data_IF_465083065501
#
_entry.id   IF_465083065501
#
_cell.length_a   1.000
_cell.length_b   1.000
_cell.length_c   1.000
_cell.angle_alpha   90.00
_cell.angle_beta   90.00
_cell.angle_gamma   90.00
#
_symmetry.space_group_name_H-M   'P 1'
#
loop_
_entity.id
_entity.type
_entity.pdbx_description
1 polymer ?
#
# COMPACT_ATOMS: atom_id res chain seq x y z
N UNK A 1 -0.25 -0.53 5.92
CA UNK A 1 -1.79 -0.08 5.28
C UNK A 1 -1.63 1.66 5.47
N UNK A 2 -2.27 2.42 4.38
CA UNK A 2 -2.47 4.12 3.96
C UNK A 2 -3.61 4.22 3.55
N UNK A 3 -3.61 5.65 3.61
CA UNK A 3 -4.82 6.24 2.77
C UNK A 3 -6.09 5.98 3.16
N UNK A 4 -7.83 5.78 2.91
CA UNK A 4 -8.52 6.45 2.93
C UNK A 4 -9.04 5.13 4.30
N UNK A 5 -8.60 3.98 3.81
CA UNK A 5 -9.04 2.84 4.96
C UNK A 5 -8.19 2.63 5.63
N UNK A 6 -7.02 3.20 6.30
CA UNK A 6 -6.21 3.82 7.51
C UNK A 6 -7.01 5.04 8.06
N UNK A 7 -7.82 5.72 7.73
CA UNK A 7 -8.53 6.35 8.45
C UNK A 7 -9.88 6.08 9.47
N UNK A 8 -10.18 6.89 10.33
CA UNK A 8 -11.22 6.62 11.26
C UNK A 8 -12.95 5.92 10.32
N UNK A 9 -13.04 6.83 9.46
CA UNK A 9 -14.09 6.21 9.02
C UNK A 9 -13.99 5.61 7.22
N UNK A 10 -13.67 4.41 7.36
CA UNK A 10 -13.26 3.65 5.95
C UNK A 10 -14.68 3.90 4.91
N UNK A 11 -14.79 4.10 3.46
CA UNK A 11 -15.92 4.41 3.03
C UNK A 11 -16.04 2.46 2.21
N UNK A 12 -16.98 1.69 2.42
CA UNK A 12 -16.74 0.48 1.66
C UNK A 12 -16.34 0.38 0.61
N UNK A 13 -16.38 1.53 -0.56
CA UNK A 13 -16.30 1.32 -1.42
C UNK A 13 -14.76 2.20 -2.06
N UNK A 14 -14.48 2.55 -1.16
CA UNK A 14 -12.58 2.96 -1.25
C UNK A 14 -11.45 2.09 -1.23
N UNK A 15 -10.49 2.23 -2.42
CA UNK A 15 -9.34 1.60 -3.01
C UNK A 15 -8.82 1.41 -1.62
N UNK A 16 -8.01 -0.16 -1.79
CA UNK A 16 -6.95 -0.60 -1.10
C UNK A 16 -5.84 -0.53 -1.21
N UNK A 17 -5.28 0.67 -0.50
CA UNK A 17 -3.77 1.37 0.01
C UNK A 17 -3.18 0.37 0.80
N UNK A 18 -1.91 -0.27 0.31
CA UNK A 18 -0.94 -1.07 1.05
C UNK A 18 0.60 -0.41 0.59
N UNK A 19 1.49 -0.79 1.36
CA UNK A 19 2.66 -0.21 1.52
C UNK A 19 3.65 -1.30 1.86
N UNK A 20 4.65 -1.56 1.36
CA UNK A 20 5.32 -2.95 1.66
C UNK A 20 7.06 -2.28 2.26
N UNK A 21 8.32 -3.19 2.67
CA UNK A 21 9.01 -3.15 2.83
C UNK A 21 9.93 -4.30 2.69
N UNK A 22 11.12 -4.12 2.62
CA UNK A 22 11.91 -5.40 2.46
C UNK A 22 11.38 -6.62 1.19
N UNK A 23 10.47 -6.25 0.21
CA UNK A 23 10.60 -7.30 -0.77
C UNK A 23 11.46 -7.36 -1.98
N UNK A 24 11.94 -8.06 -2.42
CA UNK A 24 12.74 -8.19 -3.56
C UNK A 24 11.76 -7.51 -4.53
N UNK A 25 12.45 -6.81 -5.83
CA UNK A 25 11.61 -6.44 -6.82
C UNK A 25 10.39 -7.50 -7.40
N UNK A 26 11.39 -8.75 -8.27
CA UNK A 26 10.31 -9.79 -8.50
C UNK A 26 8.97 -10.07 -7.85
N UNK A 27 9.51 -10.62 -6.75
CA UNK A 27 8.55 -10.15 -5.56
C UNK A 27 7.32 -9.43 -5.25
N UNK A 28 7.73 -8.21 -5.30
CA UNK A 28 6.63 -6.79 -5.53
C UNK A 28 6.34 -7.13 -6.48
N UNK A 29 6.26 -7.18 -8.07
CA UNK A 29 5.77 -6.79 -8.99
C UNK A 29 5.08 -8.21 -8.78
N UNK A 30 5.20 -9.87 -8.82
CA UNK A 30 4.61 -10.69 -8.94
C UNK A 30 3.27 -10.48 -7.44
N UNK A 31 3.82 -10.20 -6.28
CA UNK A 31 2.46 -9.55 -5.82
C UNK A 31 1.40 -8.75 -6.06
N UNK A 32 2.08 -7.78 -6.48
CA UNK A 32 1.15 -6.69 -7.60
C UNK A 32 0.03 -6.86 -7.99
N UNK A 33 0.89 -8.05 -9.20
CA UNK A 33 0.27 -8.24 -10.47
C UNK A 33 -0.87 -9.67 -9.97
N UNK A 34 -0.65 -10.65 -9.17
CA UNK A 34 -1.71 -11.72 -8.25
C UNK A 34 -2.95 -10.61 -7.22
N UNK A 35 -2.47 -9.75 -6.53
CA UNK A 35 -3.71 -8.94 -6.06
C UNK A 35 -4.23 -7.86 -7.25
N UNK A 36 -3.65 -7.22 -8.34
CA UNK A 36 -4.61 -6.57 -9.12
C UNK A 36 -5.29 -7.88 -9.78
N UNK A 37 -4.99 -8.78 -10.32
CA UNK A 37 -6.42 -9.60 -11.00
C UNK A 37 -6.90 -10.34 -9.78
N UNK A 38 -6.74 -10.60 -8.71
CA UNK A 38 -7.54 -11.31 -7.39
C UNK A 38 -8.53 -10.42 -6.63
N UNK A 39 -7.99 -9.45 -6.30
CA UNK A 39 -9.14 -7.96 -5.46
C UNK A 39 -9.83 -7.71 -6.66
N UNK A 40 -10.99 -7.46 -6.08
CA UNK A 40 -12.57 -7.03 -6.96
C UNK A 40 -12.39 -5.54 -6.97
N UNK A 41 -11.63 -5.06 -6.22
CA UNK A 41 -11.60 -3.63 -5.71
C UNK A 41 -9.77 -2.58 -5.92
N UNK A 42 -9.81 -1.54 -6.81
CA UNK A 42 -8.67 -0.76 -6.98
C UNK A 42 -7.71 -0.86 -6.15
N UNK A 43 -6.48 -1.21 -6.11
CA UNK A 43 -5.34 -1.57 -4.64
C UNK A 43 -4.28 -1.10 -5.61
N UNK A 44 -3.30 0.17 -4.74
CA UNK A 44 -2.16 0.68 -4.91
C UNK A 44 -1.59 -0.18 -3.85
N UNK A 45 -0.19 -0.95 -4.22
CA UNK A 45 1.47 -1.46 -3.71
C UNK A 45 2.08 -0.48 -3.98
N UNK A 46 2.80 -0.04 -2.85
CA UNK A 46 3.75 0.96 -2.67
C UNK A 46 4.63 0.55 -1.89
N UNK A 47 6.42 0.53 -2.93
CA UNK A 47 7.28 0.41 -1.67
C UNK A 47 8.08 1.20 -1.62
N UNK A 48 7.84 1.03 -0.08
CA UNK A 48 8.84 1.77 1.02
C UNK A 48 10.41 1.97 0.77
N UNK A 49 10.68 0.97 -0.14
CA UNK A 49 12.40 0.67 -0.43
C UNK A 49 12.96 1.51 -1.52
N UNK A 50 11.81 2.34 -1.45
CA UNK A 50 12.22 3.72 -2.92
C UNK A 50 12.29 4.42 -2.25
N UNK A 51 13.00 5.49 -2.80
CA UNK A 51 13.54 6.59 -1.60
C UNK A 51 12.81 7.68 -3.22
N UNK A 52 11.82 8.01 -2.70
CA UNK A 52 11.31 9.38 -3.25
C UNK A 52 10.53 9.98 -2.32
N UNK A 53 10.09 11.43 -2.51
CA UNK A 53 9.61 12.32 -1.87
C UNK A 53 8.19 11.63 -1.28
N UNK A 54 7.38 10.84 -2.14
CA UNK A 54 6.35 10.08 -1.40
C UNK A 54 6.32 8.99 -0.68
N UNK A 55 7.54 8.18 -0.76
CA UNK A 55 7.41 7.35 -0.11
C UNK A 55 8.37 8.02 1.35
N UNK A 56 9.22 8.91 1.31
CA UNK A 56 9.53 9.66 2.49
C UNK A 56 8.35 10.11 3.15
N UNK A 57 7.59 10.75 2.49
CA UNK A 57 6.26 11.69 3.40
C UNK A 57 5.16 10.11 3.80
N UNK A 58 4.91 9.18 3.20
CA UNK A 58 4.25 8.11 3.95
C UNK A 58 5.14 7.42 4.90
N UNK A 59 6.51 7.32 5.23
CA UNK A 59 7.46 6.49 6.36
C UNK A 59 7.13 8.27 7.64
N UNK A 60 6.95 9.11 7.37
CA UNK A 60 7.53 10.55 8.03
C UNK A 60 5.95 10.95 8.62
N UNK A 61 5.20 11.06 7.41
CA UNK A 61 3.98 11.66 8.08
C UNK A 61 2.45 10.90 7.59
N UNK A 62 2.68 9.75 7.14
CA UNK A 62 1.56 8.99 6.40
C UNK A 62 1.06 7.75 7.83
N UNK A 63 0.09 7.83 8.45
CA UNK A 63 -0.87 7.10 9.76
C UNK A 63 -0.52 5.81 8.70
N UNK A 64 0.64 5.43 8.76
CA UNK A 64 0.83 3.66 8.58
C UNK A 64 0.11 3.18 9.83
N UNK A 65 -0.56 2.08 9.37
CA UNK A 65 -1.29 1.37 10.23
C UNK A 65 -0.67 -0.31 10.05
N UNK A 66 0.49 -0.50 10.66
CA UNK A 66 0.85 -2.23 10.67
C UNK A 66 -0.33 -2.47 10.60
N UNK A 67 -0.14 -4.08 9.43
CA UNK A 67 -0.90 -5.41 9.90
C UNK A 67 -0.18 -6.00 10.23
N UNK A 68 -0.33 -6.75 11.14
CA UNK A 68 -0.06 -8.27 12.06
C UNK A 68 -0.75 -9.23 11.40
#
# INVERSE_FOLDING_TARGET
>A
MFGSQASSHPAPSSDLDLAVRGLPDAVFFEAYARASLGFPREMDLVSLDEKNPFTEYLIQEGRLVRID
#
